data_IF_618333315213
#
_entry.id   IF_618333315213
#
_cell.length_a   1.000
_cell.length_b   1.000
_cell.length_c   1.000
_cell.angle_alpha   90.00
_cell.angle_beta   90.00
_cell.angle_gamma   90.00
#
_symmetry.space_group_name_H-M   'P 1'
#
loop_
_entity.id
_entity.type
_entity.pdbx_description
1 polymer ?
#
# COMPACT_ATOMS: atom_id res chain seq x y z
N UNK A 1 -20.80 -34.75 28.45
CA UNK A 1 -21.08 -33.39 29.10
C UNK A 1 -20.95 -32.33 28.06
N UNK A 2 -21.90 -31.97 27.75
CA UNK A 2 -21.68 -30.76 26.60
C UNK A 2 -21.25 -29.15 27.33
N UNK A 3 -20.67 -28.70 26.51
CA UNK A 3 -20.49 -27.25 26.94
C UNK A 3 -19.50 -26.67 26.10
N UNK A 4 -19.87 -26.23 24.49
CA UNK A 4 -19.85 -24.81 23.81
C UNK A 4 -18.61 -24.10 24.13
N UNK A 5 -18.30 -23.50 23.19
CA UNK A 5 -17.63 -22.71 22.58
C UNK A 5 -17.03 -21.48 23.85
N UNK A 6 -15.71 -20.92 23.35
CA UNK A 6 -15.42 -19.47 23.40
C UNK A 6 -14.04 -19.02 22.87
N UNK A 7 -14.05 -19.00 21.85
CA UNK A 7 -13.94 -17.66 20.86
C UNK A 7 -13.49 -16.96 21.97
N UNK A 8 -12.34 -16.97 22.05
CA UNK A 8 -11.31 -15.33 22.96
C UNK A 8 -11.09 -15.14 21.69
N UNK A 9 -11.49 -14.37 20.92
CA UNK A 9 -10.91 -12.94 20.14
C UNK A 9 -10.04 -12.25 21.44
N UNK A 10 -8.62 -12.30 20.80
CA UNK A 10 -8.15 -10.77 22.10
C UNK A 10 -8.43 -9.60 21.44
N UNK A 11 -9.41 -9.22 22.29
CA UNK A 11 -9.99 -7.80 22.81
C UNK A 11 -8.68 -6.98 22.62
N UNK A 12 -7.86 -6.49 21.63
CA UNK A 12 -7.17 -5.57 22.37
C UNK A 12 -6.98 -4.21 22.48
N UNK A 13 -7.40 -3.76 24.08
CA UNK A 13 -7.68 -2.49 24.86
C UNK A 13 -6.64 -1.17 24.27
N UNK A 14 -7.04 -0.37 23.80
CA UNK A 14 -6.60 0.96 23.28
C UNK A 14 -5.78 1.08 24.04
N UNK A 15 -4.67 1.59 24.09
CA UNK A 15 -3.46 2.46 23.82
C UNK A 15 -2.29 2.46 22.88
N UNK A 16 -2.58 3.17 22.28
CA UNK A 16 -1.86 3.53 21.26
C UNK A 16 -2.11 2.49 19.65
N UNK A 17 -2.96 2.62 19.13
CA UNK A 17 -3.69 2.54 18.19
C UNK A 17 -2.22 2.73 17.06
N UNK A 18 -1.16 1.85 17.20
CA UNK A 18 -0.53 2.09 15.83
C UNK A 18 -1.50 1.65 14.58
N UNK A 19 -1.92 3.36 13.79
CA UNK A 19 -2.79 3.36 12.60
C UNK A 19 -1.75 2.53 11.96
N UNK A 20 -1.78 0.75 11.85
CA UNK A 20 -0.72 0.44 10.81
C UNK A 20 -1.80 0.20 9.38
N UNK A 21 -0.98 0.45 8.48
CA UNK A 21 -1.45 0.04 7.01
C UNK A 21 -1.23 -1.53 6.94
N UNK A 22 -2.40 -2.24 6.25
CA UNK A 22 -2.11 -3.60 5.91
C UNK A 22 -2.35 -3.97 4.53
N UNK A 23 -2.08 -5.12 4.34
CA UNK A 23 -2.43 -5.69 2.82
C UNK A 23 -3.65 -5.62 2.60
N UNK A 24 -4.43 -6.02 3.80
CA UNK A 24 -5.95 -5.69 3.31
C UNK A 24 -6.68 -4.50 3.13
N UNK A 25 -6.19 -3.46 4.06
CA UNK A 25 -6.44 -2.45 3.52
C UNK A 25 -5.89 -1.90 2.16
N UNK A 26 -4.83 -1.97 1.90
CA UNK A 26 -4.66 -1.98 0.52
C UNK A 26 -5.42 -2.51 -0.46
N UNK A 27 -5.62 -3.90 -0.59
CA UNK A 27 -6.46 -4.64 -1.06
C UNK A 27 -8.10 -4.11 -1.39
N UNK A 28 -8.67 -3.74 -0.51
CA UNK A 28 -9.77 -3.40 -0.26
C UNK A 28 -9.58 -1.74 -0.18
N UNK A 29 -8.63 -0.89 -1.07
CA UNK A 29 -8.89 0.09 -1.27
C UNK A 29 -9.27 1.29 -0.61
N UNK A 30 -8.99 1.15 0.74
CA UNK A 30 -9.39 2.14 2.05
C UNK A 30 -9.40 3.26 1.74
N UNK A 31 -10.03 4.29 1.96
CA UNK A 31 -9.68 5.54 2.44
C UNK A 31 -9.30 5.79 3.70
N UNK A 32 -8.10 6.35 3.68
CA UNK A 32 -7.36 6.92 4.90
C UNK A 32 -8.40 8.21 5.62
N UNK A 33 -9.04 8.13 6.86
CA UNK A 33 -9.79 8.90 7.24
C UNK A 33 -9.10 10.01 8.29
N UNK A 34 -7.85 9.60 9.00
CA UNK A 34 -7.54 11.17 9.42
C UNK A 34 -5.78 10.59 8.82
N UNK A 35 -4.48 11.76 9.54
CA UNK A 35 -3.50 11.98 9.26
C UNK A 35 -2.55 10.58 9.42
N UNK A 36 -2.62 10.24 10.72
CA UNK A 36 -1.93 8.86 11.34
C UNK A 36 -2.24 7.90 10.11
N UNK A 37 -3.61 7.48 9.88
CA UNK A 37 -3.92 6.71 8.67
C UNK A 37 -2.81 7.42 7.00
N UNK A 38 -2.90 8.07 7.06
CA UNK A 38 -2.48 8.94 5.63
C UNK A 38 -0.96 8.40 5.82
N UNK A 39 -0.35 8.51 7.19
CA UNK A 39 0.92 8.59 7.29
C UNK A 39 1.37 6.96 7.13
N UNK A 40 0.62 6.28 7.93
CA UNK A 40 0.55 4.55 7.45
C UNK A 40 0.69 4.11 6.25
N UNK A 41 -0.23 4.47 5.71
CA UNK A 41 -0.80 4.09 3.88
C UNK A 41 0.20 4.62 3.26
N UNK A 42 1.20 5.67 3.88
CA UNK A 42 2.23 6.12 3.04
C UNK A 42 3.99 5.40 2.99
N UNK A 43 3.97 4.55 4.72
CA UNK A 43 5.25 3.99 5.05
C UNK A 43 4.75 2.70 4.31
N UNK A 44 3.54 2.40 4.52
CA UNK A 44 2.96 0.42 4.20
C UNK A 44 3.83 0.78 2.17
N UNK A 45 3.04 1.59 1.32
CA UNK A 45 3.46 1.77 0.16
C UNK A 45 4.76 2.35 0.15
N UNK A 46 5.54 2.64 0.78
CA UNK A 46 6.60 2.92 0.87
C UNK A 46 7.66 1.77 0.76
N UNK A 47 7.38 1.21 1.81
CA UNK A 47 8.06 -0.53 2.18
C UNK A 47 7.72 -1.30 1.15
N UNK A 48 5.87 -1.57 0.76
CA UNK A 48 6.27 -2.72 -0.39
C UNK A 48 6.76 -2.04 -1.77
N UNK A 49 7.33 -0.86 -1.65
CA UNK A 49 7.12 -0.19 -3.26
C UNK A 49 6.20 -0.01 -4.48
N UNK A 50 5.10 0.02 -3.55
CA UNK A 50 3.57 0.06 -4.03
C UNK A 50 3.73 1.77 -4.70
N UNK A 51 2.32 1.93 -5.29
CA UNK A 51 2.15 3.17 -5.75
C UNK A 51 1.07 3.43 -4.55
N UNK A 52 1.32 4.61 -4.07
CA UNK A 52 0.25 4.87 -2.86
C UNK A 52 -0.92 5.77 -3.53
N UNK A 53 -1.52 5.71 -4.62
CA UNK A 53 -2.92 6.45 -5.43
C UNK A 53 -3.54 4.44 -6.20
N UNK A 54 -2.95 3.93 -6.96
CA UNK A 54 -3.55 2.54 -7.04
C UNK A 54 -3.16 1.30 -6.42
N UNK A 55 -1.99 1.10 -5.25
CA UNK A 55 -1.61 -0.05 -4.81
C UNK A 55 -0.50 -0.73 -5.69
N UNK A 56 -0.33 -0.49 -7.09
CA UNK A 56 0.68 -1.63 -7.89
C UNK A 56 2.02 -1.48 -7.79
N UNK A 57 2.76 -2.84 -7.92
CA UNK A 57 4.19 -2.56 -7.37
C UNK A 57 4.67 -2.11 -9.13
N UNK A 58 6.47 -1.44 -8.56
CA UNK A 58 6.76 -1.06 -9.43
C UNK A 58 7.23 1.07 -10.08
N UNK A 59 5.98 1.61 -9.57
CA UNK A 59 6.12 2.71 -9.63
C UNK A 59 5.60 3.52 -7.85
N UNK A 60 6.02 4.80 -8.13
CA UNK A 60 5.48 6.39 -7.51
C UNK A 60 4.20 6.53 -7.71
N UNK A 61 3.24 7.02 -7.03
CA UNK A 61 2.26 7.67 -7.08
C UNK A 61 2.75 8.92 -8.36
N UNK A 62 3.72 9.86 -7.87
CA UNK A 62 4.09 11.18 -8.74
C UNK A 62 4.13 10.53 -10.35
N UNK A 63 4.12 9.16 -10.70
CA UNK A 63 4.40 8.67 -11.96
C UNK A 63 3.44 8.07 -12.17
N UNK A 64 2.82 7.70 -11.64
CA UNK A 64 0.98 6.70 -11.75
C UNK A 64 0.53 7.29 -12.72
N UNK A 65 0.09 6.65 -14.26
CA UNK A 65 -0.64 6.86 -15.23
C UNK A 65 -2.51 6.89 -14.75
N UNK A 66 -3.02 6.63 -13.74
CA UNK A 66 -4.04 6.86 -13.21
C UNK A 66 -4.22 8.01 -11.77
N UNK A 67 -2.70 8.54 -11.44
CA UNK A 67 -3.75 9.41 -10.58
C UNK A 67 -4.02 10.61 -11.44
N UNK A 68 -4.54 11.23 -10.54
CA UNK A 68 -5.85 12.60 -11.13
C UNK A 68 -4.85 13.81 -11.49
N UNK A 69 -3.58 13.90 -11.32
CA UNK A 69 -2.36 14.49 -11.49
C UNK A 69 -1.33 14.25 -12.59
N UNK A 70 -1.68 13.08 -13.43
CA UNK A 70 -1.15 12.82 -14.47
C UNK A 70 -2.21 12.20 -15.65
N UNK A 71 -3.24 12.16 -15.50
CA UNK A 71 -4.14 11.62 -16.45
C UNK A 71 -4.24 12.70 -17.35
N UNK A 72 -3.35 12.71 -18.43
CA UNK A 72 -3.51 13.68 -19.61
C UNK A 72 -1.82 14.09 -19.54
N UNK A 73 -1.31 13.62 -18.92
CA UNK A 73 0.40 13.78 -19.72
C UNK A 73 0.58 12.60 -19.91
N UNK A 74 0.42 12.41 -21.41
CA UNK A 74 1.38 11.11 -22.27
C UNK A 74 2.59 11.47 -21.88
N UNK A 75 2.99 9.72 -21.66
CA UNK A 75 4.73 9.69 -20.94
C UNK A 75 5.23 10.07 -21.93
N UNK A 76 6.42 11.16 -21.71
CA UNK A 76 7.72 11.31 -22.55
C UNK A 76 8.17 10.04 -21.44
N UNK A 77 8.36 8.92 -22.27
CA UNK A 77 9.35 7.52 -21.93
C UNK A 77 10.64 7.81 -22.33
N UNK A 78 10.97 7.31 -21.46
CA UNK A 78 12.65 7.65 -21.51
C UNK A 78 13.31 6.62 -20.36
N UNK A 79 13.18 4.89 -21.00
CA UNK A 79 14.26 4.41 -20.96
C UNK A 79 15.14 4.37 -19.24
N UNK A 80 15.33 3.11 -19.01
CA UNK A 80 16.28 2.37 -18.35
C UNK A 80 16.02 1.14 -18.23
N UNK A 81 16.08 -0.14 -19.18
CA UNK A 81 15.73 -1.23 -18.92
C UNK A 81 17.54 -1.43 -18.70
N UNK A 82 18.34 -2.17 -17.58
CA UNK A 82 19.54 -2.35 -17.50
C UNK A 82 19.38 -3.91 -17.57
N UNK A 83 19.54 -4.14 -18.70
CA UNK A 83 20.78 -4.75 -19.38
C UNK A 83 20.89 -6.20 -18.84
N UNK A 84 20.05 -7.32 -19.41
CA UNK A 84 21.00 -8.54 -19.32
C UNK A 84 22.45 -8.51 -19.58
N UNK A 85 23.02 -9.15 -18.74
CA UNK A 85 24.87 -9.24 -18.78
C UNK A 85 25.13 -11.06 -18.68
N UNK A 86 24.42 -11.62 -20.02
CA UNK A 86 25.58 -12.81 -20.20
C UNK A 86 26.49 -12.13 -20.51
N UNK A 87 27.31 -12.23 -19.80
CA UNK A 87 28.97 -12.60 -20.72
C UNK A 87 30.05 -13.12 -19.54
N UNK A 88 29.57 -14.38 -19.70
CA UNK A 88 31.40 -15.86 -20.18
C UNK A 88 30.99 -17.22 -20.19
#
# INVERSE_FOLDING_TARGET
MDLSASNLKPQTSNLNHYITWTSDDAANHRIPRNEAERCAKRAYCFENKLCSWCYDPGYRARVCAEAKWNKGKTKSAENKTVIEQEKA
#
